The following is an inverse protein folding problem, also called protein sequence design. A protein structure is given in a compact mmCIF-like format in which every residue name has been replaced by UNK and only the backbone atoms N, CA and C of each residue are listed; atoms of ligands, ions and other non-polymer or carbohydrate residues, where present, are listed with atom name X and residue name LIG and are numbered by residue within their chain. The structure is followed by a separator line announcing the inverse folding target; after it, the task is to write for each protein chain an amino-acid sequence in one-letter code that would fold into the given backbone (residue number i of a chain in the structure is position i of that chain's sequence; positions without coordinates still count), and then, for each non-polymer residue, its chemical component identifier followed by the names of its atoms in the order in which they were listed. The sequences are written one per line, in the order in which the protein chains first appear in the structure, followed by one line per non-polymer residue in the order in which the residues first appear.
data_IF_218698795276
#
_entry.id   IF_218698795276
#
_cell.length_a   1.000
_cell.length_b   1.000
_cell.length_c   1.000
_cell.angle_alpha   90.00
_cell.angle_beta   90.00
_cell.angle_gamma   90.00
#
_symmetry.space_group_name_H-M   'P 1'
#
loop_
_entity.id
_entity.type
_entity.pdbx_description
1 polymer ?
#
# COMPACT_ATOMS: atom_id res chain seq x y z
N UNK A 1 12.80 -10.12 -14.42
CA UNK A 1 12.01 -9.07 -13.53
C UNK A 1 10.76 -8.96 -14.68
N UNK A 2 9.78 -9.11 -14.35
CA UNK A 2 8.52 -9.13 -15.08
C UNK A 2 7.48 -8.31 -14.41
N UNK A 3 7.36 -7.25 -14.73
CA UNK A 3 6.37 -5.66 -13.99
C UNK A 3 5.05 -6.03 -14.61
N UNK A 4 4.07 -5.27 -14.11
CA UNK A 4 2.75 -5.08 -14.20
C UNK A 4 2.02 -6.49 -14.92
N UNK A 5 2.64 -7.64 -14.25
CA UNK A 5 2.11 -8.82 -14.54
C UNK A 5 0.61 -9.20 -14.49
N UNK A 6 -0.47 -8.83 -14.01
CA UNK A 6 -1.45 -8.99 -14.47
C UNK A 6 -1.73 -8.11 -15.66
N UNK A 7 -1.24 -7.28 -16.05
CA UNK A 7 -1.87 -7.78 -17.70
C UNK A 7 -1.26 -8.69 -18.99
N UNK A 8 -0.34 -9.60 -18.33
CA UNK A 8 0.00 -10.88 -19.20
C UNK A 8 -0.95 -11.13 -19.65
N UNK A 9 -1.17 -11.50 -20.49
CA UNK A 9 -2.36 -12.65 -21.75
C UNK A 9 -1.89 -14.17 -20.80
N UNK A 10 -2.74 -15.11 -21.13
CA UNK A 10 -2.76 -16.61 -20.45
C UNK A 10 -1.22 -17.29 -21.24
N UNK A 11 -1.63 -16.58 -22.39
CA UNK A 11 -0.78 -17.53 -23.38
C UNK A 11 1.01 -17.00 -23.05
N UNK A 12 0.86 -15.78 -22.63
CA UNK A 12 2.22 -15.41 -22.09
C UNK A 12 2.81 -16.26 -20.94
N UNK A 13 1.49 -16.30 -19.40
CA UNK A 13 1.72 -16.76 -18.36
C UNK A 13 1.75 -18.28 -18.32
N UNK A 14 1.29 -18.90 -19.70
CA UNK A 14 1.89 -20.59 -20.20
C UNK A 14 3.56 -20.37 -20.48
N UNK A 15 3.32 -19.59 -21.31
CA UNK A 15 5.09 -19.44 -21.51
C UNK A 15 6.42 -19.79 -20.64
N UNK A 16 5.64 -18.41 -19.40
CA UNK A 16 6.64 -18.77 -18.58
C UNK A 16 6.33 -19.88 -17.86
N UNK A 17 5.40 -20.25 -17.41
CA UNK A 17 5.52 -21.73 -17.25
C UNK A 17 6.19 -22.62 -17.24
N UNK A 18 6.47 -22.85 -18.62
CA UNK A 18 7.48 -23.88 -19.62
C UNK A 18 8.87 -23.05 -19.10
N UNK A 19 8.75 -22.15 -19.12
CA UNK A 19 10.47 -21.26 -18.60
C UNK A 19 10.92 -22.22 -17.43
N UNK A 20 9.82 -21.54 -16.33
CA UNK A 20 10.12 -22.10 -15.00
C UNK A 20 10.28 -23.68 -14.69
N UNK A 21 10.32 -24.16 -16.02
CA UNK A 21 10.60 -25.27 -15.66
C UNK A 21 12.33 -25.62 -16.02
N UNK A 22 12.66 -24.96 -16.65
CA UNK A 22 14.31 -25.09 -16.85
C UNK A 22 15.05 -24.98 -15.93
N UNK A 23 16.05 -26.30 -15.48
CA UNK A 23 16.28 -26.39 -14.46
C UNK A 23 17.58 -27.85 -14.46
N UNK A 24 18.43 -27.78 -13.88
CA UNK A 24 19.84 -28.95 -14.59
C UNK A 24 19.30 -29.57 -12.83
N UNK A 25 20.09 -30.48 -13.10
CA UNK A 25 20.32 -32.02 -12.14
C UNK A 25 20.49 -31.06 -10.48
N UNK A 26 21.32 -30.00 -10.60
CA UNK A 26 21.93 -29.13 -9.71
C UNK A 26 20.98 -27.69 -9.70
N UNK A 27 20.84 -27.37 -10.11
CA UNK A 27 19.87 -25.89 -9.94
C UNK A 27 18.82 -25.03 -11.08
N UNK A 28 17.78 -24.32 -10.78
CA UNK A 28 17.21 -23.68 -11.44
C UNK A 28 18.21 -22.52 -12.10
N UNK A 29 17.74 -22.71 -13.70
CA UNK A 29 18.78 -21.94 -14.68
C UNK A 29 17.95 -20.32 -14.86
N UNK A 30 16.67 -20.08 -14.14
CA UNK A 30 16.58 -18.93 -14.09
C UNK A 30 15.45 -18.72 -13.03
N UNK A 31 15.69 -17.47 -12.65
CA UNK A 31 14.91 -16.89 -11.69
C UNK A 31 13.95 -16.04 -12.24
N UNK A 32 12.48 -16.33 -11.68
CA UNK A 32 11.47 -15.23 -11.92
C UNK A 32 10.82 -14.47 -11.10
N UNK A 33 10.60 -13.19 -10.76
CA UNK A 33 9.97 -12.55 -10.31
C UNK A 33 8.61 -11.76 -10.83
N UNK A 34 7.65 -11.93 -10.43
CA UNK A 34 6.83 -11.33 -10.98
C UNK A 34 5.74 -10.32 -10.33
N UNK A 35 5.78 -8.94 -10.35
CA UNK A 35 5.22 -8.07 -9.75
C UNK A 35 4.17 -7.53 -10.51
N UNK A 36 3.49 -7.10 -9.39
CA UNK A 36 2.12 -6.22 -10.34
C UNK A 36 0.79 -5.82 -8.89
N UNK A 37 -0.29 -5.76 -9.57
CA UNK A 37 -1.82 -5.19 -8.86
C UNK A 37 -2.30 -6.48 -8.20
N UNK A 38 -3.07 -6.57 -7.50
CA UNK A 38 -3.48 -7.59 -6.39
C UNK A 38 -4.29 -8.35 -7.14
N UNK A 39 -4.91 -7.88 -8.26
CA UNK A 39 -5.41 -8.32 -9.58
C UNK A 39 -4.56 -9.66 -9.96
N UNK A 40 -2.98 -9.12 -9.66
CA UNK A 40 -2.18 -10.90 -10.73
C UNK A 40 -3.06 -12.29 -9.60
N UNK A 41 -2.57 -11.89 -8.43
CA UNK A 41 -2.92 -13.13 -7.65
C UNK A 41 -4.74 -13.69 -7.60
N UNK A 42 -5.68 -12.78 -8.26
CA UNK A 42 -6.89 -13.02 -8.68
C UNK A 42 -6.45 -14.20 -9.97
N UNK A 43 -5.80 -13.86 -11.06
CA UNK A 43 -5.47 -14.33 -12.22
C UNK A 43 -4.52 -15.60 -12.16
N UNK A 44 -3.94 -15.74 -11.31
CA UNK A 44 -2.92 -16.81 -11.03
C UNK A 44 -3.63 -17.47 -10.39
N UNK A 45 -4.89 -17.22 -9.40
CA UNK A 45 -5.80 -18.62 -9.06
C UNK A 45 -7.09 -19.24 -9.74
N UNK A 46 -6.72 -18.48 -11.34
CA UNK A 46 -7.77 -19.51 -12.18
C UNK A 46 -7.61 -20.76 -12.24
N UNK A 47 -8.37 -21.62 -12.69
CA UNK A 47 -8.31 -23.13 -12.67
C UNK A 47 -6.64 -23.35 -13.93
N UNK A 48 -7.26 -22.22 -14.96
CA UNK A 48 -6.38 -22.68 -16.02
C UNK A 48 -4.57 -22.55 -15.84
N UNK A 49 -4.32 -21.57 -14.82
CA UNK A 49 -3.25 -20.99 -14.20
C UNK A 49 -2.40 -22.15 -13.15
N UNK A 50 -3.01 -23.23 -12.87
CA UNK A 50 -3.05 -23.71 -11.14
C UNK A 50 -1.17 -24.30 -11.26
N UNK A 51 -1.19 -24.64 -12.38
CA UNK A 51 0.52 -25.46 -12.28
C UNK A 51 1.05 -24.73 -12.19
N UNK A 52 1.18 -23.06 -13.33
CA UNK A 52 2.16 -21.79 -13.00
C UNK A 52 1.95 -21.35 -11.53
N UNK A 53 0.85 -21.52 -11.13
CA UNK A 53 0.84 -20.91 -9.54
C UNK A 53 1.33 -21.93 -8.42
N UNK A 54 1.53 -23.06 -8.20
CA UNK A 54 1.49 -23.82 -7.44
C UNK A 54 3.34 -24.03 -7.71
N UNK A 55 4.28 -23.28 -8.50
CA UNK A 55 5.62 -23.42 -9.18
C UNK A 55 6.04 -22.11 -8.33
N UNK A 56 5.23 -20.98 -7.61
CA UNK A 56 5.69 -19.56 -7.27
C UNK A 56 6.03 -20.21 -5.62
N UNK A 57 6.93 -20.60 -5.17
CA UNK A 57 7.52 -21.04 -3.97
C UNK A 57 7.27 -19.48 -2.62
N UNK A 58 7.40 -18.33 -3.11
CA UNK A 58 7.22 -17.09 -2.29
C UNK A 58 6.62 -16.19 -3.04
N UNK A 59 5.97 -16.24 -2.33
CA UNK A 59 4.42 -14.64 -2.26
C UNK A 59 4.73 -13.64 -0.90
N UNK A 60 4.50 -12.74 -1.38
CA UNK A 60 5.05 -11.73 -0.85
C UNK A 60 4.08 -9.88 -1.14
N UNK A 61 3.40 -9.52 -0.42
CA UNK A 61 2.14 -8.32 -0.39
C UNK A 61 3.18 -7.37 0.51
N UNK A 62 3.19 -6.24 -0.78
CA UNK A 62 4.08 -5.22 -0.10
C UNK A 62 2.89 -4.28 0.87
N UNK A 63 3.44 -4.26 1.81
CA UNK A 63 2.82 -3.04 2.90
C UNK A 63 3.08 -1.59 2.45
N UNK A 64 2.30 -1.10 3.04
CA UNK A 64 2.72 0.33 3.47
C UNK A 64 3.53 0.58 4.53
N UNK A 65 4.55 1.39 4.91
CA UNK A 65 5.43 1.75 5.53
C UNK A 65 5.11 2.25 7.07
N UNK A 66 5.51 1.26 7.76
CA UNK A 66 5.05 1.87 9.53
C UNK A 66 5.49 3.09 9.77
N UNK A 67 5.05 3.89 10.44
CA UNK A 67 5.75 4.86 11.38
C UNK A 67 6.98 5.36 11.30
N UNK A 68 7.94 4.33 12.42
CA UNK A 68 8.95 4.34 12.50
C UNK A 68 9.76 4.44 11.25
N UNK A 69 9.31 4.28 10.28
CA UNK A 69 9.82 3.54 8.69
C UNK A 69 9.97 4.96 8.33
N UNK A 70 9.24 6.29 8.57
CA UNK A 70 8.67 7.45 7.41
C UNK A 70 9.70 8.03 7.23
N UNK A 71 10.94 8.00 8.46
CA UNK A 71 11.94 9.49 9.06
C UNK A 71 13.04 8.69 7.78
N UNK A 72 13.34 7.42 8.15
CA UNK A 72 14.45 6.64 7.32
C UNK A 72 14.48 6.88 5.72
N UNK A 73 13.07 6.72 5.10
CA UNK A 73 12.71 6.55 4.09
C UNK A 73 13.00 7.83 3.31
N UNK A 74 12.10 9.27 3.98
CA UNK A 74 11.69 10.40 3.96
C UNK A 74 13.77 10.78 3.41
N UNK A 75 14.73 10.48 5.04
CA UNK A 75 16.01 10.81 5.00
C UNK A 75 16.97 10.25 3.85
N UNK A 76 16.56 8.68 3.51
CA UNK A 76 17.06 7.83 2.75
C UNK A 76 16.83 8.89 1.19
N UNK A 77 15.80 9.15 0.97
CA UNK A 77 14.89 10.05 -0.40
C UNK A 77 15.81 11.43 -0.30
N UNK A 78 16.03 12.12 0.15
CA UNK A 78 16.67 13.52 0.73
C UNK A 78 18.23 13.10 0.10
N UNK A 79 18.91 12.11 0.70
CA UNK A 79 20.43 12.12 0.46
C UNK A 79 20.40 11.38 -1.08
N UNK A 80 19.80 10.76 -1.22
CA UNK A 80 19.55 10.10 -2.83
C UNK A 80 19.08 11.03 -3.85
N UNK A 81 18.82 12.11 -3.42
CA UNK A 81 18.33 13.77 -4.61
C UNK A 81 19.81 14.52 -4.52
N UNK A 82 20.47 13.81 -3.27
CA UNK A 82 21.91 14.83 -2.86
C UNK A 82 21.79 16.13 -2.15
N UNK A 83 20.93 15.85 -0.90
CA UNK A 83 20.81 16.54 0.17
C UNK A 83 21.69 16.13 1.05
N UNK A 84 21.71 16.88 2.09
CA UNK A 84 23.22 16.52 2.98
C UNK A 84 22.38 15.95 4.32
N UNK A 85 22.95 15.26 4.66
CA UNK A 85 22.67 14.08 5.85
C UNK A 85 22.21 15.24 7.21
N UNK A 86 23.12 16.59 7.15
CA UNK A 86 22.84 16.96 8.40
C UNK A 86 21.56 18.37 8.17
N UNK A 87 21.50 18.38 6.75
CA UNK A 87 20.49 19.40 6.56
C UNK A 87 18.90 18.59 6.97
N UNK A 88 18.66 18.45 8.14
CA UNK A 88 17.49 17.54 7.91
C UNK A 88 16.15 19.10 8.03
N UNK A 89 15.80 19.41 7.07
CA UNK A 89 14.83 20.81 6.79
C UNK A 89 13.43 19.84 7.55
N UNK A 90 13.27 18.51 7.68
CA UNK A 90 11.86 18.62 8.62
C UNK A 90 12.17 17.75 9.74
N UNK A 91 11.09 18.55 10.52
CA UNK A 91 11.18 18.56 12.06
C UNK A 91 10.22 17.08 12.41
N UNK A 92 10.56 16.82 13.25
CA UNK A 92 9.85 15.50 14.33
C UNK A 92 8.21 15.79 14.19
N UNK A 93 7.76 16.42 14.39
CA UNK A 93 6.43 16.78 13.87
C UNK A 93 5.73 16.63 12.34
N UNK A 94 6.65 16.91 11.77
CA UNK A 94 6.35 16.79 9.85
C UNK A 94 6.46 15.20 9.37
N UNK A 95 7.26 14.85 10.04
CA UNK A 95 7.06 13.66 9.62
C UNK A 95 5.80 12.43 10.32
N UNK A 96 5.46 12.87 11.21
CA UNK A 96 4.22 12.29 12.40
C UNK A 96 3.17 12.99 11.05
N UNK A 97 3.28 13.94 10.82
CA UNK A 97 2.05 14.74 9.90
C UNK A 97 1.69 13.89 8.86
N UNK A 98 3.17 13.57 8.16
CA UNK A 98 3.31 12.95 6.91
C UNK A 98 2.52 11.63 6.81
N UNK A 99 3.06 10.74 7.85
CA UNK A 99 2.59 9.50 8.31
C UNK A 99 1.03 9.38 7.95
N UNK A 100 0.09 10.35 8.72
CA UNK A 100 -0.85 10.16 9.25
C UNK A 100 -1.80 10.93 8.04
N UNK A 101 -1.08 11.42 6.79
CA UNK A 101 -1.96 12.02 5.40
C UNK A 101 -1.54 10.84 4.99
N UNK A 102 -0.31 9.96 4.46
CA UNK A 102 -0.16 9.74 3.44
C UNK A 102 -0.41 7.93 3.96
N UNK A 103 -0.77 7.74 5.08
CA UNK A 103 -0.81 6.24 6.07
C UNK A 103 0.57 5.30 5.26
N UNK A 104 1.56 5.45 5.33
CA UNK A 104 2.53 4.80 4.89
C UNK A 104 2.65 4.32 3.54
N UNK A 105 1.93 5.06 2.81
CA UNK A 105 2.23 5.04 1.37
C UNK A 105 3.22 5.83 0.78
N UNK A 106 4.23 5.18 0.03
CA UNK A 106 5.48 5.85 -0.95
C UNK A 106 5.46 7.54 -1.94
N UNK A 107 4.55 6.88 -2.77
CA UNK A 107 3.44 7.35 -3.42
C UNK A 107 2.92 8.53 -2.85
N UNK A 108 2.46 8.74 -2.02
CA UNK A 108 1.77 9.64 -1.22
C UNK A 108 2.84 10.40 -0.33
N UNK A 109 3.28 10.10 0.51
CA UNK A 109 4.91 10.44 0.73
C UNK A 109 5.23 11.37 0.39
N UNK A 110 5.92 10.94 -1.27
CA UNK A 110 6.75 11.77 -1.98
C UNK A 110 5.93 12.78 -2.42
N UNK A 111 4.79 12.71 -2.90
CA UNK A 111 3.98 13.86 -3.44
C UNK A 111 3.49 14.90 -2.35
N UNK A 112 3.60 14.63 -1.00
CA UNK A 112 3.60 16.08 -0.11
C UNK A 112 4.85 16.31 0.65
N UNK A 113 5.71 15.47 0.39
CA UNK A 113 7.32 16.11 0.48
C UNK A 113 7.78 16.72 -0.61
N UNK A 114 7.52 16.74 -1.92
CA UNK A 114 7.66 17.32 -3.09
C UNK A 114 7.36 18.75 -3.05
N UNK A 115 5.97 18.73 -2.69
CA UNK A 115 4.97 20.13 -2.77
C UNK A 115 5.51 20.77 -1.54
N UNK A 116 6.13 19.86 -0.18
CA UNK A 116 6.41 21.18 1.08
C UNK A 116 7.69 21.21 0.54
N UNK A 117 8.52 20.64 0.02
CA UNK A 117 9.73 21.58 -0.55
C UNK A 117 9.62 22.62 -1.18
N UNK A 118 8.61 22.38 -1.99
CA UNK A 118 8.62 23.49 -3.42
C UNK A 118 7.71 25.21 -2.65
N UNK A 119 6.86 24.83 -1.71
CA UNK A 119 6.47 25.56 -0.95
C UNK A 119 7.55 26.25 0.00
N UNK A 120 8.35 25.17 0.68
CA UNK A 120 9.65 25.84 1.70
C UNK A 120 10.51 26.49 0.79
N UNK A 121 10.85 26.20 -0.58
CA UNK A 121 11.72 27.03 -1.29
C UNK A 121 11.44 28.27 -1.87
N UNK A 122 9.64 28.30 -2.15
CA UNK A 122 9.29 29.67 -2.81
C UNK A 122 8.78 30.46 -1.35
N UNK A 123 9.10 30.66 -0.17
CA UNK A 123 8.84 31.25 0.84
C UNK A 123 10.41 31.48 1.12
N UNK A 124 11.79 31.20 0.98
CA UNK A 124 13.23 30.95 1.51
C UNK A 124 12.77 30.39 3.15
N UNK A 125 12.31 29.27 3.15
CA UNK A 125 12.07 28.35 4.54
C UNK A 125 13.41 27.22 4.11
N UNK A 126 13.62 27.20 5.29
CA UNK A 126 14.88 25.88 5.45
C UNK A 126 14.32 24.95 6.39
N UNK A 127 13.11 25.39 6.90
CA UNK A 127 12.61 23.66 7.81
C UNK A 127 11.42 23.71 7.63
N UNK A 128 10.76 22.55 7.29
CA UNK A 128 9.72 22.18 6.76
C UNK A 128 9.21 21.38 8.39
N UNK A 129 8.26 22.68 8.45
CA UNK A 129 7.17 21.67 10.37
C UNK A 129 5.61 21.32 9.70
N UNK A 130 5.37 20.73 10.54
CA UNK A 130 3.74 20.55 10.83
C UNK A 130 2.80 21.69 9.95
N UNK A 131 3.00 22.39 10.05
CA UNK A 131 2.08 23.60 8.90
C UNK A 131 2.42 23.86 7.78
N UNK A 132 3.76 23.43 7.55
CA UNK A 132 3.87 23.53 5.95
C UNK A 132 3.54 22.32 5.35
N UNK A 133 3.75 21.05 5.69
CA UNK A 133 3.36 20.12 5.78
C UNK A 133 0.89 19.68 5.30
N UNK A 134 0.78 20.99 6.21
CA UNK A 134 -0.62 20.74 5.90
C UNK A 134 -1.39 21.82 5.05
N UNK A 135 -0.37 22.85 4.70
CA UNK A 135 -0.43 23.68 3.23
C UNK A 135 -0.07 22.90 2.06
N UNK A 136 0.85 22.00 2.03
CA UNK A 136 1.36 20.88 1.18
C UNK A 136 -0.06 20.66 0.70
N UNK A 137 -0.36 19.60 1.65
CA UNK A 137 -2.02 19.20 1.20
C UNK A 137 -3.05 19.81 0.98
N UNK A 138 -3.10 20.82 1.15
CA UNK A 138 -4.32 21.63 0.81
C UNK A 138 -4.24 22.26 -0.48
N UNK A 139 -2.74 22.15 -1.04
CA UNK A 139 -2.53 22.75 -2.65
C UNK A 139 -2.19 21.44 -3.47
N UNK A 140 -2.19 20.38 -2.89
CA UNK A 140 -2.12 19.18 -3.58
C UNK A 140 -3.77 18.64 -3.55
N UNK A 141 -4.57 19.56 -2.99
CA UNK A 141 -6.10 19.14 -3.04
C UNK A 141 -6.65 17.60 -2.28
N UNK A 142 -7.74 17.69 -1.72
CA UNK A 142 -8.20 16.21 -1.22
C UNK A 142 -8.54 15.38 -2.27
N UNK A 143 -8.86 15.05 -3.03
CA UNK A 143 -8.50 14.26 -4.37
C UNK A 143 -7.61 13.16 -4.52
N UNK A 144 -6.48 13.44 -4.36
CA UNK A 144 -5.37 12.50 -4.18
C UNK A 144 -4.98 11.90 -3.29
N UNK A 145 -5.39 12.34 -1.70
CA UNK A 145 -5.13 11.76 -0.66
C UNK A 145 -6.18 10.48 -0.51
N UNK A 146 -7.30 10.93 -0.96
CA UNK A 146 -8.52 10.45 -0.43
C UNK A 146 -8.31 8.88 -0.46
N UNK A 147 -8.43 7.91 0.37
CA UNK A 147 -8.72 6.34 0.18
C UNK A 147 -9.99 6.08 -0.86
N UNK A 148 -9.90 5.02 -1.59
CA UNK A 148 -10.98 4.75 -2.56
C UNK A 148 -11.63 3.43 -1.67
N UNK A 149 -11.12 3.64 -0.41
CA UNK A 149 -11.68 1.88 0.44
C UNK A 149 -13.12 2.26 0.96
N UNK A 150 -13.71 2.76 -0.02
CA UNK A 150 -15.35 2.60 0.37
C UNK A 150 -15.88 0.96 0.64
N UNK A 151 -15.60 0.05 -0.01
CA UNK A 151 -15.98 -1.17 0.06
C UNK A 151 -15.61 -1.85 1.88
N UNK A 152 -14.89 -1.52 2.27
CA UNK A 152 -14.84 -2.22 3.79
C UNK A 152 -15.47 -1.31 4.79
N UNK A 153 -16.01 -0.33 4.64
CA UNK A 153 -16.66 0.40 5.67
C UNK A 153 -18.18 0.23 6.10
N UNK A 154 -18.67 0.21 4.65
CA UNK A 154 -20.18 -0.44 4.50
C UNK A 154 -20.33 -2.04 5.43
N UNK A 155 -19.12 -3.06 4.89
CA UNK A 155 -19.19 -4.20 5.48
C UNK A 155 -19.23 -4.46 6.86
N UNK A 156 -18.16 -3.44 7.55
CA UNK A 156 -18.39 -3.61 9.16
C UNK A 156 -19.58 -3.06 10.02
N UNK A 157 -20.17 -1.93 9.34
CA UNK A 157 -21.61 -1.58 9.61
C UNK A 157 -22.79 -1.97 9.28
N UNK A 158 -22.57 -3.55 8.45
CA UNK A 158 -23.53 -3.98 8.01
C UNK A 158 -23.75 -5.02 9.45
N UNK A 159 -22.26 -5.79 9.34
CA UNK A 159 -22.10 -6.62 10.37
C UNK A 159 -22.50 -6.24 11.82
N UNK A 160 -22.16 -5.27 12.26
CA UNK A 160 -22.52 -4.72 13.27
C UNK A 160 -24.08 -4.68 13.54
N UNK A 161 -24.81 -4.14 12.26
CA UNK A 161 -26.27 -4.14 12.95
C UNK A 161 -26.69 -5.42 12.39
N UNK A 162 -26.28 -6.43 12.06
CA UNK A 162 -26.89 -8.03 12.13
C UNK A 162 -26.30 -8.29 13.35
N UNK A 163 -25.29 -8.04 13.84
CA UNK A 163 -25.19 -8.71 15.12
C UNK A 163 -26.10 -7.99 16.12
N UNK A 164 -26.56 -6.45 16.19
CA UNK A 164 -27.51 -6.08 16.94
C UNK A 164 -28.51 -6.54 16.98
N UNK A 165 -29.24 -6.38 15.64
CA UNK A 165 -30.56 -7.70 15.48
C UNK A 165 -30.42 -8.80 16.00
N UNK A 166 -29.83 -9.55 16.15
CA UNK A 166 -29.58 -11.09 16.34
C UNK A 166 -29.98 -11.23 18.06
N UNK A 167 -29.12 -9.93 18.55
CA UNK A 167 -29.11 -9.56 20.43
C UNK A 167 -30.65 -8.92 19.97
N UNK A 168 -31.18 -8.24 19.91
CA UNK A 168 -32.88 -7.87 19.94
C UNK A 168 -33.89 -8.99 19.83
N UNK A 169 -33.89 -10.18 19.17
CA UNK A 169 -34.50 -10.89 18.73
C UNK A 169 -34.63 -12.08 19.87
N UNK A 170 -32.64 -12.10 20.50
CA UNK A 170 -33.02 -13.51 21.24
C UNK A 170 -33.36 -12.71 22.52
N UNK A 171 -33.14 -11.20 22.74
CA UNK A 171 -33.34 -10.90 24.15
C UNK A 171 -34.82 -10.96 24.24
N UNK A 172 -35.74 -10.42 23.20
CA UNK A 172 -37.41 -10.69 22.96
C UNK A 172 -37.76 -11.43 22.98
N UNK A 173 -37.41 -12.49 22.57
CA UNK A 173 -37.41 -14.38 22.88
C UNK A 173 -37.54 -14.71 24.59
N UNK A 174 -36.23 -14.31 24.76
CA UNK A 174 -35.89 -14.76 26.28
C UNK A 174 -37.34 -13.90 27.26
N UNK A 175 -37.53 -12.82 26.78
CA UNK A 175 -38.37 -11.27 27.95
C UNK A 175 -39.91 -12.39 27.96
N UNK A 176 -40.07 -13.16 26.37
CA UNK A 176 -41.36 -13.15 26.40
C UNK A 176 -41.52 -14.58 26.82
N UNK A 177 -40.81 -15.89 26.94
CA UNK A 177 -40.34 -16.95 27.43
C UNK A 177 -40.76 -16.96 29.45
N UNK A 178 -40.33 -15.36 30.00
CA UNK A 178 -40.80 -15.79 31.53
C UNK A 178 -41.55 -14.83 32.13
N UNK A 179 -42.53 -14.35 31.06
CA UNK A 179 -44.23 -14.13 31.31
C UNK A 179 -45.32 -15.27 31.40
#
# INVERSE_FOLDING_TARGET
MIDEAQNLSHSVLEQIRMLSNLETVREKLIQIILLGQPELRKLLALPSLRQLNERITVRYDLKPLAREDIRSYIEHRMIKAGGDKNSSSFTTGSYDSIYRLSRGIPRRINAICDRALLIAYGRDLRTIDRRLIRAAVRDIGPGYLTRTDVLWRDVRILRVALLAAILILTGGVLWLSWK
#
